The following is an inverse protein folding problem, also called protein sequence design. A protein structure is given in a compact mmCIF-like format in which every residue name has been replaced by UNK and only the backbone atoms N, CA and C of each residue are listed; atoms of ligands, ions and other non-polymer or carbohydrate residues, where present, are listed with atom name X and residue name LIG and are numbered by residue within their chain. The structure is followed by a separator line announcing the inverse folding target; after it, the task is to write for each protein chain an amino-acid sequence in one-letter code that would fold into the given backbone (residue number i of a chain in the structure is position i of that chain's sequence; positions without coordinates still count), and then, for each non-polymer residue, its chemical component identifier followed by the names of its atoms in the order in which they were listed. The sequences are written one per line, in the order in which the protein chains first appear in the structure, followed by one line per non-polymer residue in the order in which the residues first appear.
data_IF_349983830272
#
_entry.id   IF_349983830272
#
_cell.length_a   1.000
_cell.length_b   1.000
_cell.length_c   1.000
_cell.angle_alpha   90.00
_cell.angle_beta   90.00
_cell.angle_gamma   90.00
#
_symmetry.space_group_name_H-M   'P 1'
#
loop_
_entity.id
_entity.type
_entity.pdbx_description
1 polymer ?
#
# COMPACT_ATOMS: atom_id res chain seq x y z
N UNK A 1 -2.15 -35.74 56.82
CA UNK A 1 -2.31 -34.42 58.03
C UNK A 1 -1.34 -33.50 57.32
N UNK A 2 -1.97 -31.91 57.27
CA UNK A 2 -1.56 -30.81 57.34
C UNK A 2 -0.70 -30.45 55.97
N UNK A 3 -1.66 -29.46 55.21
CA UNK A 3 -1.60 -28.38 54.69
C UNK A 3 -2.08 -27.03 55.58
N UNK A 4 -1.72 -26.18 55.84
CA UNK A 4 -2.20 -25.11 54.89
C UNK A 4 -0.75 -23.97 54.63
N UNK A 5 -0.82 -23.29 53.65
CA UNK A 5 -1.05 -21.53 53.82
C UNK A 5 -1.56 -21.16 52.22
N UNK A 6 -2.56 -20.69 52.27
CA UNK A 6 -2.97 -19.67 50.83
C UNK A 6 -2.58 -18.48 51.22
N UNK A 7 -2.16 -18.07 50.19
CA UNK A 7 -2.69 -16.54 49.44
C UNK A 7 -2.43 -15.18 50.19
N UNK A 8 -1.43 -14.11 49.42
CA UNK A 8 -2.41 -12.75 49.59
C UNK A 8 -0.95 -12.22 48.42
N UNK A 9 -1.82 -11.03 47.73
CA UNK A 9 -0.89 -9.74 46.66
C UNK A 9 -0.29 -10.52 45.58
N UNK A 10 -0.94 -9.92 44.27
CA UNK A 10 -1.85 -9.17 43.87
C UNK A 10 -0.69 -7.78 43.33
N UNK A 11 -0.85 -7.58 41.92
CA UNK A 11 -0.57 -6.09 41.68
C UNK A 11 0.85 -5.91 40.71
N UNK A 12 1.24 -6.27 39.61
CA UNK A 12 2.03 -5.72 38.58
C UNK A 12 1.86 -6.30 37.42
N UNK A 13 0.63 -5.26 36.83
CA UNK A 13 -0.18 -5.34 36.14
C UNK A 13 1.18 -4.40 34.97
N UNK A 14 1.57 -4.79 33.64
CA UNK A 14 1.18 -3.90 32.31
C UNK A 14 3.29 -4.13 31.30
N UNK A 15 3.89 -4.95 31.58
CA UNK A 15 4.82 -5.09 30.77
C UNK A 15 5.16 -6.97 30.44
N UNK A 16 4.48 -7.55 30.17
CA UNK A 16 3.97 -8.57 29.64
C UNK A 16 3.32 -8.71 28.30
N UNK A 17 3.80 -8.25 27.43
CA UNK A 17 3.71 -8.56 25.67
C UNK A 17 4.50 -8.02 24.95
N UNK A 18 5.43 -9.29 24.94
CA UNK A 18 5.83 -9.94 23.65
C UNK A 18 5.81 -11.54 23.99
N UNK A 19 5.16 -12.33 24.61
CA UNK A 19 5.74 -13.42 24.90
C UNK A 19 4.19 -14.02 23.63
N UNK A 20 3.34 -13.72 23.08
CA UNK A 20 2.80 -13.89 21.78
C UNK A 20 3.16 -14.19 20.71
N UNK A 21 4.35 -13.70 20.51
CA UNK A 21 5.05 -13.94 19.13
C UNK A 21 5.82 -14.86 19.47
N UNK A 22 6.15 -15.30 20.79
CA UNK A 22 7.45 -16.68 21.16
C UNK A 22 6.72 -18.03 21.51
N UNK A 23 5.27 -17.98 21.32
CA UNK A 23 4.58 -18.94 21.23
C UNK A 23 4.41 -19.22 19.68
N UNK A 24 4.34 -18.14 18.75
CA UNK A 24 4.60 -18.30 17.36
C UNK A 24 5.71 -18.90 16.49
N UNK A 25 6.98 -19.10 17.52
CA UNK A 25 8.36 -19.37 17.16
C UNK A 25 8.59 -20.94 17.32
N UNK A 26 7.76 -21.15 18.27
CA UNK A 26 7.87 -22.70 18.80
C UNK A 26 7.31 -23.37 17.38
N UNK A 27 7.09 -22.94 15.80
CA UNK A 27 7.04 -23.82 14.66
C UNK A 27 8.42 -24.04 14.11
N UNK A 28 9.39 -25.21 14.26
CA UNK A 28 10.36 -25.57 14.14
C UNK A 28 10.91 -24.80 12.38
N UNK A 29 9.74 -24.37 11.55
CA UNK A 29 9.92 -23.17 10.74
C UNK A 29 10.66 -21.89 10.43
N UNK A 30 11.77 -21.77 11.28
CA UNK A 30 11.96 -19.97 11.61
C UNK A 30 12.16 -19.31 10.11
N UNK A 31 12.08 -20.20 9.17
CA UNK A 31 12.01 -18.99 7.62
C UNK A 31 10.80 -18.25 7.47
N UNK A 32 9.33 -18.58 7.68
CA UNK A 32 8.53 -17.96 7.63
C UNK A 32 8.35 -16.61 8.62
N UNK A 33 8.93 -16.64 9.77
CA UNK A 33 8.52 -15.89 10.92
C UNK A 33 9.54 -14.40 10.13
N UNK A 34 10.93 -14.88 9.79
CA UNK A 34 11.68 -14.28 9.25
C UNK A 34 11.22 -13.20 8.13
N UNK A 35 10.68 -14.20 7.31
CA UNK A 35 9.81 -13.68 5.84
C UNK A 35 8.87 -12.33 6.32
N UNK A 36 7.86 -13.15 7.26
CA UNK A 36 7.46 -11.56 7.81
C UNK A 36 7.67 -10.63 8.32
N UNK A 37 8.81 -10.86 8.94
CA UNK A 37 9.44 -9.48 9.57
C UNK A 37 10.26 -8.42 8.39
N UNK A 38 11.04 -9.33 7.62
CA UNK A 38 11.45 -8.46 6.29
C UNK A 38 10.31 -7.81 5.84
N UNK A 39 8.98 -8.36 5.76
CA UNK A 39 8.28 -7.99 4.97
C UNK A 39 7.87 -7.10 5.49
N UNK A 40 7.44 -6.94 6.81
CA UNK A 40 6.98 -6.17 7.34
C UNK A 40 8.03 -4.75 7.81
N UNK A 41 9.10 -4.88 8.13
CA UNK A 41 10.36 -3.89 8.01
C UNK A 41 10.41 -3.44 6.47
N UNK A 42 9.88 -3.10 5.42
CA UNK A 42 9.76 -3.12 4.25
C UNK A 42 8.59 -2.40 3.75
N UNK A 43 7.54 -2.76 4.68
CA UNK A 43 6.46 -1.97 4.92
C UNK A 43 6.23 -0.68 5.49
N UNK A 44 7.01 -0.95 6.23
CA UNK A 44 7.19 0.14 7.71
C UNK A 44 8.23 1.03 6.77
N UNK A 45 9.18 0.32 5.71
CA UNK A 45 10.24 1.94 4.89
C UNK A 45 9.36 2.21 4.03
N UNK A 46 8.22 1.45 3.47
CA UNK A 46 7.61 2.21 1.91
C UNK A 46 6.49 3.38 2.58
N UNK A 47 6.42 3.24 3.80
CA UNK A 47 5.33 4.73 4.38
C UNK A 47 4.16 4.97 3.27
N UNK A 48 3.88 4.31 3.06
CA UNK A 48 2.37 3.99 1.63
C UNK A 48 1.49 3.12 2.18
N UNK A 49 0.66 4.29 1.73
CA UNK A 49 -0.95 3.54 2.14
C UNK A 49 -1.36 2.73 1.22
N UNK A 50 -1.06 2.64 0.04
CA UNK A 50 -1.04 1.37 -1.01
C UNK A 50 -0.43 0.48 -0.33
N UNK A 51 0.79 0.48 0.00
CA UNK A 51 1.76 -1.25 0.53
C UNK A 51 0.75 -1.79 1.56
N UNK A 52 0.25 -1.62 2.58
CA UNK A 52 -0.01 -1.20 3.61
C UNK A 52 -1.91 -2.15 2.97
N UNK A 53 -2.68 -1.71 2.09
CA UNK A 53 -3.75 -2.29 1.14
C UNK A 53 -2.65 -3.40 0.07
N UNK A 54 -2.41 -3.23 -0.21
CA UNK A 54 -1.63 -4.64 -0.71
C UNK A 54 -1.25 -5.61 -0.06
N UNK A 55 -0.95 -5.28 1.26
CA UNK A 55 -0.41 -6.32 1.94
C UNK A 55 -1.29 -6.67 2.72
N UNK A 56 -2.72 -6.16 2.95
CA UNK A 56 -4.13 -6.99 3.56
C UNK A 56 -4.35 -8.19 2.43
N UNK A 57 -4.59 -6.96 1.32
CA UNK A 57 -5.18 -7.84 0.26
C UNK A 57 -4.21 -9.04 -0.20
N UNK A 58 -3.18 -9.08 -0.05
CA UNK A 58 -2.42 -10.51 -0.60
C UNK A 58 -2.72 -11.30 0.50
N UNK A 59 -2.56 -10.75 1.68
CA UNK A 59 -2.98 -11.67 2.82
C UNK A 59 -4.10 -12.59 3.10
N UNK A 60 -5.45 -11.63 2.97
CA UNK A 60 -6.35 -12.00 2.52
C UNK A 60 -6.79 -12.99 1.13
N UNK A 61 -5.88 -12.78 0.22
CA UNK A 61 -6.07 -14.00 -0.52
C UNK A 61 -5.34 -15.16 -0.77
N UNK A 62 -4.02 -14.79 0.31
CA UNK A 62 -2.97 -16.46 0.60
C UNK A 62 -3.39 -17.05 1.41
N UNK A 63 -4.20 -16.55 2.97
CA UNK A 63 -4.55 -17.31 3.62
C UNK A 63 -5.79 -18.40 3.35
N UNK A 64 -6.48 -18.10 2.86
CA UNK A 64 -8.01 -19.43 2.17
C UNK A 64 -6.86 -20.09 1.10
N UNK A 65 -6.26 -19.23 -0.08
CA UNK A 65 -5.72 -19.79 -0.96
C UNK A 65 -4.77 -21.28 -0.23
N UNK A 66 -3.72 -20.98 0.50
CA UNK A 66 -2.98 -22.49 1.57
C UNK A 66 -3.54 -23.18 2.07
N UNK A 67 -5.27 -22.49 2.89
CA UNK A 67 -5.94 -23.32 3.63
C UNK A 67 -7.11 -23.99 3.01
N UNK A 68 -7.24 -23.60 1.94
CA UNK A 68 -7.81 -24.90 0.85
C UNK A 68 -7.66 -26.01 0.78
N UNK A 69 -6.51 -26.83 0.82
CA UNK A 69 -6.02 -28.14 0.78
C UNK A 69 -6.46 -28.42 2.45
N UNK A 70 -6.17 -27.61 3.44
CA UNK A 70 -5.93 -27.66 4.72
C UNK A 70 -7.41 -29.01 5.35
N UNK A 71 -7.34 -29.33 6.52
CA UNK A 71 -8.38 -29.95 7.49
C UNK A 71 -9.26 -28.76 7.84
N UNK A 72 -10.53 -28.68 8.09
CA UNK A 72 -11.43 -27.84 8.93
C UNK A 72 -10.57 -27.24 10.03
N UNK A 73 -9.96 -28.14 11.34
CA UNK A 73 -9.67 -27.81 12.70
C UNK A 73 -7.98 -26.69 12.05
N UNK A 74 -7.43 -26.69 10.79
CA UNK A 74 -6.38 -26.63 10.57
C UNK A 74 -6.41 -25.16 9.62
N UNK A 75 -7.56 -24.76 8.91
CA UNK A 75 -8.02 -23.86 8.43
C UNK A 75 -8.44 -22.57 9.78
N UNK A 76 -9.07 -22.75 11.06
CA UNK A 76 -9.50 -22.57 11.84
C UNK A 76 -8.20 -22.07 12.16
N UNK A 77 -6.79 -22.70 12.43
CA UNK A 77 -5.99 -22.32 13.65
C UNK A 77 -5.17 -21.14 12.18
N UNK A 78 -5.11 -21.50 11.00
CA UNK A 78 -3.99 -20.49 10.29
C UNK A 78 -4.95 -19.42 10.27
N UNK A 79 -6.17 -18.95 10.04
CA UNK A 79 -7.19 -17.89 10.39
C UNK A 79 -6.86 -16.84 11.94
N UNK A 80 -7.01 -17.53 12.51
CA UNK A 80 -6.71 -17.07 14.17
C UNK A 80 -5.46 -16.72 14.17
N UNK A 81 -4.00 -17.10 13.50
CA UNK A 81 -2.61 -17.07 13.57
C UNK A 81 -2.85 -15.98 12.93
N UNK A 82 -2.97 -15.68 11.57
CA UNK A 82 -3.21 -14.63 10.22
C UNK A 82 -4.12 -13.22 10.97
N UNK A 83 -4.65 -13.57 11.74
CA UNK A 83 -5.35 -12.62 12.19
C UNK A 83 -4.69 -12.01 13.43
N UNK A 84 -4.24 -12.58 14.38
CA UNK A 84 -3.28 -12.12 15.60
C UNK A 84 -1.72 -11.49 14.68
N UNK A 85 -1.52 -12.34 13.59
CA UNK A 85 -0.54 -11.25 12.71
C UNK A 85 -0.80 -10.25 12.72
N UNK A 86 -1.64 -9.83 12.15
CA UNK A 86 -2.57 -8.46 11.52
C UNK A 86 -2.81 -7.75 12.58
N UNK A 87 -3.38 -8.15 13.74
CA UNK A 87 -3.68 -7.52 14.87
C UNK A 87 -2.06 -6.49 15.46
N UNK A 88 -1.16 -7.31 15.24
CA UNK A 88 0.39 -7.19 16.03
C UNK A 88 0.81 -6.16 15.28
N UNK A 89 0.90 -6.09 14.27
CA UNK A 89 1.23 -5.31 12.64
C UNK A 89 0.55 -3.91 13.13
N UNK A 90 -0.99 -4.05 13.01
CA UNK A 90 -1.57 -2.78 13.28
C UNK A 90 -1.56 -2.13 14.76
N UNK A 91 -1.19 -2.82 15.86
CA UNK A 91 -0.62 -2.12 16.95
C UNK A 91 0.49 -1.29 16.76
N UNK A 92 1.60 -2.14 16.22
CA UNK A 92 3.07 -1.85 16.13
C UNK A 92 3.01 -0.78 15.51
N UNK A 93 2.25 -0.24 13.89
CA UNK A 93 2.47 0.76 13.58
C UNK A 93 1.75 1.81 13.67
N UNK A 94 0.67 1.66 14.59
CA UNK A 94 0.07 2.97 15.04
C UNK A 94 0.85 3.36 16.24
N UNK A 95 1.52 2.52 17.13
CA UNK A 95 2.32 2.66 18.34
C UNK A 95 3.56 3.54 17.62
N UNK A 96 4.12 3.15 16.80
CA UNK A 96 5.69 4.09 16.16
C UNK A 96 4.52 4.97 15.58
N UNK A 97 3.41 5.15 14.96
CA UNK A 97 2.89 6.86 14.63
C UNK A 97 3.39 7.95 15.58
N UNK A 98 2.68 7.27 16.96
CA UNK A 98 2.34 8.11 17.74
C UNK A 98 3.22 8.58 18.65
N UNK A 99 5.13 7.75 18.26
CA UNK A 99 6.47 8.21 18.39
C UNK A 99 6.86 9.52 18.04
N UNK A 100 7.27 10.68 17.86
CA UNK A 100 7.67 11.81 17.43
C UNK A 100 9.50 10.88 16.76
N UNK A 101 9.95 10.80 15.91
CA UNK A 101 11.55 9.97 15.63
C UNK A 101 12.24 11.13 15.39
N UNK A 102 11.94 12.48 14.92
CA UNK A 102 12.98 13.19 14.91
C UNK A 102 12.68 14.64 15.74
N UNK A 103 13.76 14.84 16.90
CA UNK A 103 14.11 16.42 17.35
C UNK A 103 14.82 16.96 15.88
N UNK A 104 14.21 18.00 15.83
CA UNK A 104 15.40 18.98 14.79
C UNK A 104 15.83 19.74 15.88
N UNK A 105 17.45 19.97 15.29
CA UNK A 105 17.67 20.95 15.97
C UNK A 105 17.93 22.80 16.24
N UNK A 106 16.53 23.02 15.43
CA UNK A 106 16.22 24.38 15.72
C UNK A 106 14.48 24.59 16.94
N UNK A 107 14.15 23.53 17.89
CA UNK A 107 13.49 23.72 18.22
C UNK A 107 11.71 22.97 17.76
N UNK A 108 11.63 23.22 17.01
CA UNK A 108 10.59 22.91 16.48
C UNK A 108 10.51 20.94 16.40
N UNK A 109 9.77 19.69 16.53
CA UNK A 109 9.38 18.88 16.64
C UNK A 109 8.70 18.57 15.34
N UNK A 110 9.21 18.23 14.26
CA UNK A 110 8.52 17.79 13.51
C UNK A 110 8.15 16.35 13.11
N UNK A 111 6.46 16.12 13.74
CA UNK A 111 6.10 15.03 14.32
C UNK A 111 5.63 14.61 12.94
N UNK A 112 6.38 13.02 12.60
CA UNK A 112 6.04 12.14 11.42
C UNK A 112 3.88 12.92 11.50
N UNK A 113 3.56 13.08 12.58
CA UNK A 113 2.02 13.20 12.39
C UNK A 113 1.78 14.35 11.51
N UNK A 114 2.62 15.55 11.54
CA UNK A 114 2.18 16.55 11.27
C UNK A 114 2.87 16.64 9.36
N UNK A 115 3.16 15.47 9.00
CA UNK A 115 3.63 15.14 8.01
C UNK A 115 2.93 13.99 7.14
N UNK A 116 2.00 13.22 7.88
CA UNK A 116 0.67 12.60 8.09
C UNK A 116 -0.61 14.16 7.79
N UNK A 117 -0.17 15.01 8.74
CA UNK A 117 -1.29 15.70 9.06
C UNK A 117 -1.48 16.71 7.30
N UNK A 118 -0.38 16.99 7.02
CA UNK A 118 0.15 17.75 5.71
C UNK A 118 -0.37 16.97 4.78
N UNK A 119 -0.38 15.16 4.61
CA UNK A 119 -1.18 14.35 3.78
C UNK A 119 -2.51 14.62 4.47
N UNK A 120 -3.03 14.71 5.59
CA UNK A 120 -4.56 15.18 5.51
C UNK A 120 -5.00 16.51 4.96
N UNK A 121 -4.72 17.31 4.87
CA UNK A 121 -5.05 18.74 4.48
C UNK A 121 -5.07 18.06 2.75
N UNK A 122 -4.58 17.17 2.19
CA UNK A 122 -5.41 16.36 0.78
C UNK A 122 -6.32 15.67 1.00
N UNK A 123 -7.65 16.21 1.95
CA UNK A 123 -8.55 15.13 2.07
C UNK A 123 -9.66 16.10 2.49
N UNK A 124 -8.74 18.08 3.09
CA UNK A 124 -9.96 19.16 2.21
C UNK A 124 -9.95 19.23 1.33
N UNK A 125 -11.30 19.53 1.13
CA UNK A 125 -12.07 20.08 -0.28
C UNK A 125 -11.05 21.06 -0.52
N UNK A 126 -10.83 22.38 0.29
CA UNK A 126 -10.62 23.52 -0.32
C UNK A 126 -9.16 23.31 -0.57
N UNK A 127 -8.08 22.57 0.37
CA UNK A 127 -7.09 22.41 -0.08
C UNK A 127 -6.33 21.78 -1.15
N UNK A 128 -7.12 20.95 -1.39
CA UNK A 128 -7.03 20.13 -2.54
C UNK A 128 -6.89 20.90 -4.00
N UNK A 129 -7.78 21.87 -4.43
CA UNK A 129 -8.04 23.16 -4.79
C UNK A 129 -7.06 23.85 -5.41
N UNK A 130 -6.55 23.83 -4.24
CA UNK A 130 -5.31 25.05 -4.33
C UNK A 130 -4.14 24.12 -5.06
N UNK A 131 -4.09 23.28 -4.79
CA UNK A 131 -2.47 22.24 -5.00
C UNK A 131 -2.50 21.83 -6.66
N UNK A 132 -2.15 22.86 -7.14
CA UNK A 132 -1.69 22.37 -8.78
C UNK A 132 -1.25 21.25 -9.07
N UNK A 133 -0.19 20.85 -8.27
CA UNK A 133 0.55 19.38 -8.43
C UNK A 133 -0.61 17.93 -8.51
N UNK A 134 -1.45 18.18 -7.26
CA UNK A 134 -1.95 16.88 -7.34
C UNK A 134 -3.13 17.11 -9.09
N UNK A 135 -3.26 18.39 -8.92
CA UNK A 135 -4.40 18.64 -10.46
C UNK A 135 -4.02 18.47 -11.52
N UNK A 136 -2.62 18.58 -11.57
CA UNK A 136 -1.97 18.06 -13.10
C UNK A 136 -2.06 16.24 -13.06
N UNK A 137 -1.17 15.77 -11.70
CA UNK A 137 -1.22 14.58 -11.75
C UNK A 137 -2.50 13.62 -11.66
N UNK A 138 -3.40 14.42 -11.79
CA UNK A 138 -4.94 13.63 -11.72
C UNK A 138 -5.32 13.91 -13.10
N UNK A 139 -4.76 14.95 -14.13
CA UNK A 139 -5.39 15.22 -15.44
C UNK A 139 -4.35 14.12 -15.87
N UNK A 140 -3.27 13.80 -15.89
CA UNK A 140 -1.96 12.72 -16.56
C UNK A 140 -2.47 11.31 -16.12
N UNK A 141 -3.25 10.70 -14.67
CA UNK A 141 -3.89 9.34 -14.39
C UNK A 141 -5.58 9.44 -15.54
N UNK A 142 -5.88 10.43 -15.58
CA UNK A 142 -7.64 10.84 -16.30
C UNK A 142 -6.97 10.39 -17.81
N UNK A 143 -5.95 10.91 -18.38
CA UNK A 143 -5.59 10.59 -19.67
C UNK A 143 -5.21 9.36 -19.89
N UNK A 144 -4.42 8.57 -19.22
CA UNK A 144 -3.88 7.45 -18.62
C UNK A 144 -5.19 6.71 -18.98
N UNK A 145 -6.41 6.83 -17.96
CA UNK A 145 -6.82 5.97 -18.23
C UNK A 145 -8.35 5.86 -19.24
N UNK A 146 -8.19 7.09 -19.85
CA UNK A 146 -8.60 7.29 -21.20
C UNK A 146 -8.34 6.60 -22.42
N UNK A 147 -6.94 6.25 -22.49
CA UNK A 147 -6.25 5.30 -23.16
C UNK A 147 -6.53 3.82 -22.92
N UNK A 148 -6.77 3.54 -22.13
CA UNK A 148 -7.27 2.25 -21.45
C UNK A 148 -8.80 1.97 -21.64
N UNK A 149 -9.63 2.82 -21.94
CA UNK A 149 -10.87 2.43 -22.04
C UNK A 149 -10.99 2.46 -23.80
N UNK A 150 -10.88 3.00 -24.62
CA UNK A 150 -10.09 3.22 -25.82
C UNK A 150 -9.66 2.03 -26.60
N UNK A 151 -7.91 1.69 -25.86
CA UNK A 151 -7.79 0.48 -26.33
C UNK A 151 -7.52 -0.59 -25.53
N UNK A 152 -8.48 -1.40 -24.83
CA UNK A 152 -8.47 -2.29 -23.76
C UNK A 152 -7.74 -3.60 -24.01
N UNK A 153 -7.33 -4.11 -25.24
CA UNK A 153 -6.94 -5.02 -25.29
C UNK A 153 -5.26 -4.49 -25.63
N UNK A 154 -5.02 -4.19 -26.87
CA UNK A 154 -3.74 -3.65 -27.35
C UNK A 154 -2.44 -2.28 -27.02
N UNK A 155 -3.30 -1.72 -25.87
CA UNK A 155 -2.99 -0.38 -25.60
C UNK A 155 -2.72 0.29 -26.82
N UNK A 156 -2.06 1.70 -26.61
CA UNK A 156 -1.66 2.62 -27.36
C UNK A 156 -0.17 2.20 -27.84
N UNK A 157 0.48 0.83 -27.58
CA UNK A 157 1.66 0.54 -28.18
C UNK A 157 2.71 1.17 -27.24
N UNK A 158 3.70 0.75 -27.63
CA UNK A 158 5.47 1.34 -27.07
C UNK A 158 5.12 2.62 -27.64
N UNK A 159 6.01 3.19 -26.22
CA UNK A 159 6.55 4.48 -26.84
C UNK A 159 5.17 5.41 -27.32
N UNK A 160 4.01 4.68 -27.65
CA UNK A 160 2.41 5.45 -27.87
C UNK A 160 1.93 6.48 -26.64
N UNK A 161 2.13 6.57 -25.81
CA UNK A 161 1.62 7.36 -24.56
C UNK A 161 1.85 8.88 -25.16
N UNK A 162 2.80 9.74 -25.38
CA UNK A 162 2.58 11.15 -26.14
C UNK A 162 1.54 10.77 -27.18
N UNK A 163 2.02 10.54 -28.11
CA UNK A 163 1.29 10.41 -29.39
C UNK A 163 -0.71 10.25 -28.89
N UNK A 164 -0.86 9.12 -27.94
CA UNK A 164 -1.97 9.26 -27.83
C UNK A 164 -2.65 10.37 -26.87
N UNK A 165 -1.66 10.75 -26.15
CA UNK A 165 -2.19 11.72 -24.83
C UNK A 165 -2.36 13.11 -25.75
N UNK A 166 -1.91 13.34 -27.15
CA UNK A 166 -1.71 14.65 -27.82
C UNK A 166 -3.84 14.50 -28.49
N UNK A 167 -3.42 13.16 -29.25
CA UNK A 167 -4.82 12.91 -29.68
C UNK A 167 -6.17 12.83 -28.33
N UNK A 168 -6.41 12.69 -27.16
CA UNK A 168 -6.39 13.10 -25.80
C UNK A 168 -6.95 14.42 -25.56
N UNK A 169 -5.78 15.60 -25.68
CA UNK A 169 -5.72 16.57 -25.40
C UNK A 169 -7.18 18.28 -25.81
N UNK A 170 -7.46 17.79 -26.65
CA UNK A 170 -8.56 18.80 -27.02
C UNK A 170 -10.02 17.88 -26.01
N UNK A 171 -10.02 16.92 -25.57
CA UNK A 171 -11.37 16.46 -24.57
C UNK A 171 -10.55 16.54 -23.31
N UNK A 172 -9.86 16.87 -23.04
CA UNK A 172 -8.61 16.64 -21.75
C UNK A 172 -9.30 18.72 -21.49
N UNK A 173 -8.97 19.45 -22.62
CA UNK A 173 -9.21 20.69 -22.49
C UNK A 173 -10.36 21.40 -22.62
N UNK A 174 -11.56 20.97 -22.25
CA UNK A 174 -12.84 20.84 -22.75
C UNK A 174 -13.55 20.61 -21.06
N UNK A 175 -12.28 20.02 -20.29
CA UNK A 175 -12.98 19.65 -18.51
C UNK A 175 -12.56 20.59 -17.82
N UNK A 176 -13.23 21.30 -17.05
CA UNK A 176 -13.28 21.97 -16.16
C UNK A 176 -11.63 21.99 -14.99
N UNK A 177 -11.60 21.06 -15.02
CA UNK A 177 -10.33 20.83 -14.32
C UNK A 177 -8.71 21.05 -14.88
N UNK A 178 -8.89 21.23 -16.30
CA UNK A 178 -7.66 21.83 -17.42
C UNK A 178 -7.65 23.00 -16.89
N UNK A 179 -8.71 23.82 -16.98
CA UNK A 179 -8.54 25.58 -16.69
C UNK A 179 -8.19 25.43 -15.44
N UNK A 180 -7.96 24.65 -14.01
CA UNK A 180 -7.20 24.73 -13.05
C UNK A 180 -6.38 24.63 -12.72
N UNK A 181 -5.48 24.27 -13.47
CA UNK A 181 -3.91 23.61 -13.76
C UNK A 181 -2.98 25.32 -13.76
N UNK A 182 -1.70 25.07 -13.14
CA UNK A 182 -1.07 26.65 -13.47
C UNK A 182 -0.78 26.30 -15.30
N UNK A 183 -0.47 27.54 -15.70
CA UNK A 183 -0.02 27.65 -17.25
C UNK A 183 1.46 26.66 -17.36
N UNK A 184 1.86 26.50 -16.86
CA UNK A 184 3.05 25.86 -17.13
C UNK A 184 2.66 24.38 -17.16
N UNK A 185 1.79 23.83 -16.54
CA UNK A 185 1.41 22.66 -16.57
C UNK A 185 0.20 22.10 -17.56
N UNK A 186 -0.50 23.22 -17.87
CA UNK A 186 -1.44 23.33 -19.37
C UNK A 186 -0.32 23.64 -21.16
N UNK A 187 1.09 24.13 -20.52
CA UNK A 187 1.68 23.14 -21.84
C UNK A 187 2.60 22.11 -21.45
N UNK A 188 2.46 21.79 -20.40
CA UNK A 188 3.18 20.57 -20.74
C UNK A 188 2.63 19.13 -21.78
N UNK A 189 3.58 18.78 -21.89
CA UNK A 189 3.75 17.42 -22.96
C UNK A 189 4.17 16.23 -22.29
N UNK A 190 3.70 15.49 -21.73
CA UNK A 190 4.07 14.49 -20.75
C UNK A 190 4.61 13.11 -22.34
N UNK A 191 5.37 12.91 -21.73
CA UNK A 191 6.16 11.91 -22.73
C UNK A 191 5.45 9.95 -21.86
N UNK A 192 5.07 10.42 -20.67
CA UNK A 192 4.83 9.28 -19.73
C UNK A 192 3.74 9.28 -18.86
N UNK A 193 3.33 8.51 -18.29
CA UNK A 193 2.42 8.34 -17.21
C UNK A 193 2.97 9.20 -15.64
N UNK A 194 2.90 9.69 -14.79
CA UNK A 194 2.95 10.06 -13.79
C UNK A 194 3.23 8.93 -12.86
N UNK A 195 2.49 7.67 -13.31
CA UNK A 195 2.46 6.25 -11.91
C UNK A 195 2.72 5.26 -13.50
N UNK A 196 3.97 4.51 -13.20
CA UNK A 196 4.70 3.83 -13.50
C UNK A 196 3.74 2.54 -14.20
N UNK A 197 2.76 2.07 -13.28
CA UNK A 197 1.69 1.01 -13.12
C UNK A 197 0.47 1.67 -14.36
N UNK A 198 0.06 2.63 -14.75
CA UNK A 198 -0.80 3.16 -14.90
C UNK A 198 -0.10 3.54 -16.70
N UNK A 199 1.51 3.71 -16.88
CA UNK A 199 1.85 3.72 -18.34
C UNK A 199 2.23 2.91 -18.85
N UNK A 200 2.53 1.45 -18.12
CA UNK A 200 2.49 0.02 -18.95
C UNK A 200 1.50 -0.43 -19.06
N UNK A 201 -0.03 0.03 -18.21
CA UNK A 201 -1.52 -0.75 -18.61
C UNK A 201 -1.73 0.40 -19.78
N UNK A 202 -1.50 1.35 -19.72
CA UNK A 202 -2.32 2.35 -21.20
C UNK A 202 -1.49 1.53 -22.45
N UNK A 203 0.07 1.48 -22.32
CA UNK A 203 1.02 1.07 -23.65
C UNK A 203 0.00 -0.32 -24.03
N UNK A 204 0.52 -1.23 -22.94
CA UNK A 204 0.49 -2.90 -23.76
C UNK A 204 -0.81 -3.46 -23.30
N UNK A 205 -1.57 -3.34 -22.02
CA UNK A 205 -3.10 -3.49 -22.01
C UNK A 205 -2.85 -5.29 -22.02
N UNK A 206 -3.92 -5.95 -21.95
CA UNK A 206 -4.66 -7.37 -21.84
C UNK A 206 -3.12 -8.36 -22.32
N UNK A 207 -2.44 -7.83 -23.46
CA UNK A 207 -1.80 -8.75 -24.48
C UNK A 207 -0.14 -8.26 -23.57
N UNK A 208 -0.09 -7.40 -23.30
CA UNK A 208 1.40 -7.14 -22.27
C UNK A 208 0.89 -8.20 -20.97
N UNK A 209 -0.17 -8.09 -20.59
CA UNK A 209 -0.38 -8.96 -19.23
C UNK A 209 -0.46 -10.52 -19.93
N UNK A 210 -0.71 -10.90 -20.36
CA UNK A 210 -0.46 -12.11 -21.60
C UNK A 210 0.64 -12.58 -21.54
N UNK A 211 1.60 -11.67 -22.57
CA UNK A 211 2.75 -12.05 -23.13
C UNK A 211 3.57 -12.34 -21.71
N UNK A 212 3.62 -11.36 -20.71
CA UNK A 212 4.22 -11.36 -19.28
C UNK A 212 3.96 -12.51 -19.01
N UNK A 213 2.63 -13.13 -18.57
CA UNK A 213 2.13 -14.26 -17.57
C UNK A 213 2.90 -15.59 -18.38
N UNK A 214 2.54 -15.73 -20.00
CA UNK A 214 3.27 -16.45 -20.53
C UNK A 214 4.61 -16.89 -20.53
N UNK A 215 5.39 -15.73 -20.40
CA UNK A 215 6.97 -15.84 -20.61
C UNK A 215 7.06 -16.44 -18.90
N UNK A 216 6.97 -15.86 -18.09
CA UNK A 216 7.05 -16.75 -16.47
C UNK A 216 6.69 -18.03 -16.56
N UNK A 217 5.38 -18.64 -17.34
CA UNK A 217 5.47 -19.64 -17.90
C UNK A 217 6.32 -20.45 -18.26
N UNK A 218 6.81 -20.03 -19.37
CA UNK A 218 8.17 -20.85 -19.98
C UNK A 218 9.34 -21.13 -19.57
N UNK A 219 9.85 -20.05 -18.90
CA UNK A 219 10.73 -20.51 -17.91
C UNK A 219 10.96 -20.68 -16.15
N UNK A 220 9.20 -21.98 -16.41
CA UNK A 220 9.50 -23.10 -15.12
C UNK A 220 9.75 -24.37 -15.98
#
# INVERSE_FOLDING_TARGET
MCSPIRTILAASALWDCPWLTVGFLRCQQKWPCLLCASLYASLLLAASRGAWVATVCSLGLLIPAVGWPASPPQRVLLLRRGAILLSTWAITTVALQATPVLESSEGDALSVSERMQQTAGVLDPTERRQDSTLQHQLLLWTAAISMVRESPVLGVGPRGYASAYRQLLPELRAAPQFHRLSEGAQLDRPRFAHNEVLHVAAETRLLGWLAFSAGVWWFR
#
